data_IF_868266973894
#
_entry.id   IF_868266973894
#
_cell.length_a   1.000
_cell.length_b   1.000
_cell.length_c   1.000
_cell.angle_alpha   90.00
_cell.angle_beta   90.00
_cell.angle_gamma   90.00
#
_symmetry.space_group_name_H-M   'P 1'
#
loop_
_entity.id
_entity.type
_entity.pdbx_description
1 polymer ?
#
# COMPACT_ATOMS: atom_id res chain seq x y z
N UNK A 1 -8.46 -4.41 18.23
CA UNK A 1 -9.67 -4.32 19.11
C UNK A 1 -10.25 -2.57 19.13
N UNK A 2 -9.43 -1.94 18.63
CA UNK A 2 -9.67 -0.57 18.30
C UNK A 2 -11.05 -0.16 17.32
N UNK A 3 -10.53 -0.96 15.68
CA UNK A 3 -10.94 -1.12 14.58
C UNK A 3 -12.39 -2.02 14.55
N UNK A 4 -12.73 -3.02 14.74
CA UNK A 4 -13.20 -3.77 15.61
C UNK A 4 -14.72 -2.97 15.94
N UNK A 5 -14.47 -2.49 17.23
CA UNK A 5 -15.09 -1.61 17.82
C UNK A 5 -15.86 -0.77 17.48
N UNK A 6 -14.84 0.12 16.41
CA UNK A 6 -15.49 1.26 15.81
C UNK A 6 -16.18 0.91 14.74
N UNK A 7 -16.08 0.34 14.03
CA UNK A 7 -17.12 -0.26 12.80
C UNK A 7 -18.42 -1.15 13.32
N UNK A 8 -18.12 -1.88 14.27
CA UNK A 8 -19.38 -2.31 15.21
C UNK A 8 -20.35 -0.90 15.41
N UNK A 9 -19.75 0.23 15.96
CA UNK A 9 -20.37 1.25 16.35
C UNK A 9 -21.00 2.12 15.81
N UNK A 10 -20.41 1.92 14.41
CA UNK A 10 -20.94 2.65 13.05
C UNK A 10 -22.11 2.06 12.63
N UNK A 11 -21.78 0.70 12.66
CA UNK A 11 -23.05 -0.13 12.25
C UNK A 11 -22.49 -0.05 10.74
N UNK A 12 -21.04 -0.56 10.28
CA UNK A 12 -20.41 -0.85 9.16
C UNK A 12 -20.41 -2.30 8.60
N UNK A 13 -21.02 -2.54 7.88
CA UNK A 13 -21.01 -3.74 6.91
C UNK A 13 -19.92 -4.40 6.26
N UNK A 14 -19.45 -5.54 5.76
CA UNK A 14 -18.45 -6.09 5.06
C UNK A 14 -17.27 -6.00 5.58
N UNK A 15 -17.04 -4.86 6.60
CA UNK A 15 -15.21 -5.38 6.51
C UNK A 15 -14.74 -6.22 7.36
N UNK A 16 -13.67 -6.50 7.19
CA UNK A 16 -12.59 -7.43 7.73
C UNK A 16 -11.39 -6.98 8.80
N UNK A 17 -11.11 -7.36 10.18
CA UNK A 17 -9.91 -6.56 10.31
C UNK A 17 -8.82 -7.57 11.04
N UNK A 18 -7.70 -7.66 9.76
CA UNK A 18 -6.47 -8.19 10.13
C UNK A 18 -5.54 -7.75 10.89
N UNK A 19 -5.62 -8.40 12.47
CA UNK A 19 -4.63 -7.60 13.28
C UNK A 19 -3.23 -8.35 12.86
N UNK A 20 -2.51 -7.85 11.83
CA UNK A 20 -1.43 -8.14 11.27
C UNK A 20 -0.45 -7.61 11.35
N UNK A 21 0.58 -8.00 10.89
CA UNK A 21 1.64 -7.05 10.09
C UNK A 21 1.46 -7.15 8.42
N UNK A 22 1.45 -5.74 7.90
CA UNK A 22 1.45 -5.94 6.13
C UNK A 22 2.82 -7.00 5.44
N UNK A 23 3.76 -6.95 6.05
CA UNK A 23 4.90 -7.83 5.99
C UNK A 23 4.38 -9.23 6.10
N UNK A 24 3.50 -9.93 7.17
CA UNK A 24 2.88 -11.01 7.24
C UNK A 24 1.77 -11.25 6.14
N UNK A 25 1.00 -10.23 6.29
CA UNK A 25 -0.30 -10.64 5.31
C UNK A 25 -0.27 -10.86 3.92
N UNK A 26 0.79 -10.05 3.57
CA UNK A 26 1.60 -10.05 2.13
C UNK A 26 2.42 -11.30 1.77
N UNK A 27 2.31 -12.23 2.64
CA UNK A 27 3.38 -13.91 2.51
C UNK A 27 2.02 -14.60 2.99
N UNK A 28 0.53 -14.27 3.10
CA UNK A 28 -0.72 -15.27 3.04
C UNK A 28 -1.15 -15.56 2.28
N UNK A 29 -1.03 -16.75 1.48
CA UNK A 29 -1.68 -17.31 0.16
C UNK A 29 -3.20 -16.79 0.13
N UNK A 30 -4.02 -16.45 1.45
CA UNK A 30 -5.59 -16.47 1.32
C UNK A 30 -5.42 -14.64 1.32
N UNK A 31 -3.91 -13.87 1.04
CA UNK A 31 -4.37 -12.57 1.48
C UNK A 31 -3.38 -11.47 0.05
N UNK A 32 -2.66 -12.47 -0.42
CA UNK A 32 -1.48 -11.93 -1.39
C UNK A 32 -2.90 -12.28 -3.08
N UNK A 33 -2.27 -11.10 -3.39
CA UNK A 33 -2.53 -10.50 -4.71
C UNK A 33 -4.03 -11.02 -4.61
N UNK A 34 -5.01 -10.63 -3.15
CA UNK A 34 -6.22 -11.17 -3.69
C UNK A 34 -7.31 -9.84 -3.79
N UNK A 35 -6.41 -8.18 -3.53
CA UNK A 35 -7.00 -7.67 -4.15
C UNK A 35 -7.29 -6.87 -4.90
N UNK A 36 -8.70 -6.16 -5.12
CA UNK A 36 -8.57 -4.86 -6.42
C UNK A 36 -7.44 -3.95 -6.45
N UNK A 37 -8.01 -3.30 -4.79
CA UNK A 37 -7.30 -2.02 -4.71
C UNK A 37 -7.08 -1.88 -3.38
N UNK A 38 -5.61 -1.72 -3.01
CA UNK A 38 -4.81 -0.83 -1.86
C UNK A 38 -4.63 0.35 -1.76
N UNK A 39 -4.91 0.79 -0.49
CA UNK A 39 -4.70 2.37 0.05
C UNK A 39 -3.89 2.57 1.79
N UNK A 40 -3.14 3.22 1.04
CA UNK A 40 -2.50 3.76 1.93
C UNK A 40 -2.13 5.66 2.52
N UNK A 41 -2.11 5.73 4.06
CA UNK A 41 -1.94 7.27 4.11
C UNK A 41 -1.37 7.26 5.33
N UNK A 42 0.24 7.82 5.56
CA UNK A 42 0.76 8.26 6.23
C UNK A 42 1.66 7.39 7.06
N UNK A 43 1.92 6.31 6.42
CA UNK A 43 1.84 4.82 6.49
C UNK A 43 3.80 5.23 6.70
N UNK A 44 4.51 5.13 5.27
CA UNK A 44 5.56 5.27 5.44
C UNK A 44 6.27 5.85 3.88
N UNK A 45 7.50 5.82 3.91
CA UNK A 45 8.11 6.40 2.53
C UNK A 45 7.53 5.31 1.18
N UNK A 46 7.35 6.13 0.06
CA UNK A 46 6.90 5.50 -0.98
C UNK A 46 7.93 3.86 -1.38
N UNK A 47 9.05 3.98 -1.08
CA UNK A 47 10.06 2.86 -1.75
C UNK A 47 9.46 1.66 -0.45
N UNK A 48 9.18 1.89 1.03
CA UNK A 48 8.99 1.17 1.86
C UNK A 48 7.29 0.64 1.87
N UNK A 49 6.43 1.62 1.56
CA UNK A 49 4.81 1.84 1.54
C UNK A 49 4.31 0.27 0.22
N UNK A 50 5.19 0.68 -0.84
CA UNK A 50 5.10 -0.16 -2.41
C UNK A 50 5.43 -1.77 -1.85
N UNK A 51 6.39 -2.22 -1.22
CA UNK A 51 6.88 -3.36 -0.40
C UNK A 51 5.67 -3.80 0.41
N UNK A 52 4.67 -3.03 1.47
CA UNK A 52 4.13 -3.50 2.22
C UNK A 52 2.46 -3.65 1.16
N UNK A 53 2.60 -3.22 0.11
CA UNK A 53 1.18 -3.30 -0.29
C UNK A 53 0.73 -3.89 -1.73
N UNK A 54 1.61 -3.63 -2.04
CA UNK A 54 1.91 -4.21 -3.75
C UNK A 54 1.49 -5.42 -3.44
N UNK A 55 1.68 -6.37 -2.63
CA UNK A 55 2.32 -8.10 -2.85
C UNK A 55 0.37 -8.46 -2.25
N UNK A 56 -0.31 -7.13 -1.89
CA UNK A 56 -1.65 -7.66 -1.46
C UNK A 56 -2.58 -7.54 -2.85
N UNK A 57 -1.77 -6.61 -3.59
CA UNK A 57 -2.90 -6.25 -4.59
C UNK A 57 -2.82 -7.36 -5.89
N UNK A 58 -4.24 -7.72 -6.61
CA UNK A 58 -4.16 -8.69 -7.55
C UNK A 58 -3.54 -7.90 -8.92
N UNK A 59 -2.96 -8.81 -10.14
CA UNK A 59 -2.59 -8.26 -11.53
C UNK A 59 -3.60 -7.39 -11.77
N UNK A 60 -3.79 -5.92 -12.56
CA UNK A 60 -5.06 -5.56 -12.80
C UNK A 60 -5.60 -4.60 -11.69
N UNK A 61 -4.45 -4.89 -10.60
CA UNK A 61 -5.45 -3.83 -9.48
C UNK A 61 -4.30 -2.83 -9.55
N UNK A 62 -5.01 -1.71 -8.32
CA UNK A 62 -4.51 -0.45 -7.85
C UNK A 62 -3.71 -0.47 -6.87
N UNK A 63 -2.63 0.51 -6.26
CA UNK A 63 -2.40 0.96 -4.93
C UNK A 63 -2.16 2.37 -4.98
N UNK A 64 -2.99 3.12 -4.28
CA UNK A 64 -3.29 4.51 -4.18
C UNK A 64 -2.78 4.81 -2.96
N UNK A 65 -1.27 5.53 -2.86
CA UNK A 65 -0.75 5.76 -1.37
C UNK A 65 -0.80 7.33 -1.49
N UNK A 66 -1.74 8.09 -0.74
CA UNK A 66 -1.88 9.23 -0.21
C UNK A 66 -0.63 9.80 0.25
N UNK A 67 -0.05 10.65 -0.04
CA UNK A 67 1.22 11.36 0.31
C UNK A 67 1.46 12.76 0.19
N UNK A 68 2.23 13.18 1.33
CA UNK A 68 2.74 14.98 1.54
C UNK A 68 3.03 15.48 0.13
N UNK A 69 2.84 16.74 -0.17
CA UNK A 69 4.07 17.38 -1.33
C UNK A 69 5.30 17.13 -0.91
N UNK A 70 5.97 16.83 -2.13
CA UNK A 70 7.63 16.77 -2.52
C UNK A 70 7.83 15.20 -2.16
N UNK A 71 6.60 14.36 -2.72
CA UNK A 71 7.32 12.98 -2.03
C UNK A 71 8.23 12.19 -3.68
N UNK A 72 9.71 11.72 -2.95
CA UNK A 72 10.25 11.27 -4.50
C UNK A 72 9.90 10.26 -4.83
N UNK A 73 8.67 10.19 -6.15
CA UNK A 73 8.29 8.90 -6.76
C UNK A 73 9.42 8.88 -7.75
N UNK A 74 10.71 9.27 -7.97
CA UNK A 74 11.42 8.83 -8.88
C UNK A 74 12.40 7.85 -8.03
N UNK A 75 12.82 7.87 -6.52
CA UNK A 75 13.65 6.85 -5.75
C UNK A 75 12.75 6.01 -5.48
N UNK A 76 11.35 5.91 -5.98
CA UNK A 76 10.61 4.99 -5.77
C UNK A 76 10.46 3.72 -6.73
N UNK A 77 10.99 4.07 -7.89
CA UNK A 77 10.98 3.79 -9.33
C UNK A 77 11.18 2.27 -9.38
N UNK A 78 12.48 2.19 -9.27
CA UNK A 78 12.64 0.59 -8.74
C UNK A 78 12.17 -0.27 -7.89
N UNK A 79 12.11 0.04 -6.76
CA UNK A 79 11.18 -0.69 -5.97
C UNK A 79 9.77 -1.05 -6.46
N UNK A 80 8.84 0.09 -7.23
CA UNK A 80 7.91 0.01 -8.00
C UNK A 80 7.77 -1.66 -8.67
N UNK A 81 8.90 -1.12 -9.57
CA UNK A 81 9.35 -1.95 -10.94
C UNK A 81 9.04 -3.05 -9.95
N UNK A 82 10.00 -3.71 -9.07
CA UNK A 82 10.34 -5.18 -8.64
C UNK A 82 9.23 -5.46 -8.01
N UNK A 83 8.24 -5.09 -7.99
CA UNK A 83 6.84 -5.48 -7.11
C UNK A 83 6.06 -5.53 -8.03
N UNK A 84 6.23 -5.15 -9.26
CA UNK A 84 5.05 -6.14 -10.14
C UNK A 84 4.44 -4.47 -10.43
N UNK A 85 4.87 -3.16 -9.93
CA UNK A 85 4.12 -2.18 -10.30
C UNK A 85 4.21 -1.33 -11.33
N UNK A 86 3.83 -0.55 -11.95
CA UNK A 86 3.90 0.36 -12.75
C UNK A 86 3.27 1.91 -12.44
N UNK A 87 4.15 3.43 -12.63
CA UNK A 87 3.26 4.57 -11.94
C UNK A 87 2.69 4.77 -13.19
N UNK A 88 1.28 5.43 -12.87
CA UNK A 88 0.68 5.61 -13.53
C UNK A 88 0.23 6.56 -13.57
N UNK A 89 0.23 7.82 -12.65
CA UNK A 89 0.44 9.13 -12.30
C UNK A 89 0.42 9.64 -10.99
N UNK A 90 0.56 11.11 -10.47
CA UNK A 90 0.60 11.42 -9.21
C UNK A 90 -0.90 12.38 -9.42
N UNK A 91 -1.91 12.18 -8.60
CA UNK A 91 -2.91 12.96 -8.61
C UNK A 91 -2.55 14.45 -7.25
N UNK A 92 -3.38 15.66 -7.44
CA UNK A 92 -3.34 16.73 -6.46
C UNK A 92 -4.64 16.32 -5.64
N UNK A 93 -4.19 16.08 -4.40
CA UNK A 93 -5.76 15.73 -3.02
C UNK A 93 -5.42 16.45 -2.04
N UNK A 94 -5.64 17.55 -2.52
CA UNK A 94 -5.95 18.54 -1.20
C UNK A 94 -6.82 18.30 -0.11
N UNK A 95 -7.10 19.07 0.85
CA UNK A 95 -7.72 18.80 1.79
C UNK A 95 -8.37 20.10 2.85
N UNK A 96 -9.73 20.25 3.28
CA UNK A 96 -9.59 20.83 3.96
C UNK A 96 -8.79 20.98 5.61
N UNK A 97 -8.06 20.25 6.05
CA UNK A 97 -6.95 19.91 6.91
C UNK A 97 -5.91 19.91 6.71
N UNK A 98 -5.46 20.20 4.86
CA UNK A 98 -4.13 20.52 4.42
C UNK A 98 -4.32 20.76 3.03
N UNK A 99 -3.82 21.89 2.93
CA UNK A 99 -3.74 22.84 1.94
C UNK A 99 -2.79 21.71 0.00
N UNK A 100 -2.07 20.84 0.53
CA UNK A 100 -0.99 20.16 -0.04
C UNK A 100 -1.13 18.64 0.42
N UNK A 101 -1.51 18.00 -0.94
CA UNK A 101 -1.27 16.46 -0.84
C UNK A 101 -1.42 15.81 -2.29
N UNK A 102 -1.01 14.73 -2.37
CA UNK A 102 -1.12 13.91 -3.35
C UNK A 102 -1.48 12.31 -3.58
N UNK A 103 -1.72 12.15 -3.91
CA UNK A 103 -2.11 10.16 -4.59
C UNK A 103 -1.32 9.58 -5.36
N UNK A 104 -0.59 8.95 -4.63
CA UNK A 104 0.69 8.49 -5.90
C UNK A 104 -0.10 7.00 -6.79
N UNK A 105 -0.45 7.41 -7.79
CA UNK A 105 -1.17 5.71 -8.34
C UNK A 105 -0.42 4.77 -9.18
N UNK A 106 -0.81 3.63 -8.50
CA UNK A 106 0.57 2.47 -9.19
C UNK A 106 -0.53 1.26 -9.61
N UNK A 107 -0.50 1.09 -10.93
CA UNK A 107 -1.16 -0.25 -11.35
C UNK A 107 -0.42 -1.28 -11.18
N UNK A 108 -1.07 -2.51 -10.63
CA UNK A 108 -0.51 -3.70 -10.09
C UNK A 108 -0.20 -4.41 -11.89
N UNK A 109 1.02 -4.30 -12.46
CA UNK A 109 0.96 -5.16 -13.74
C UNK A 109 1.62 -6.47 -14.18
N UNK A 110 2.26 -6.90 -13.03
CA UNK A 110 2.78 -8.21 -12.80
C UNK A 110 3.10 -8.69 -11.87
N UNK A 111 3.29 -10.26 -11.35
CA UNK A 111 2.86 -10.82 -9.73
C UNK A 111 4.36 -10.14 -9.24
N UNK A 112 3.80 -9.94 -8.15
CA UNK A 112 4.76 -10.03 -7.02
C UNK A 112 6.14 -10.70 -6.69
N UNK A 113 7.18 -11.02 -6.85
CA UNK A 113 8.30 -11.85 -6.93
C UNK A 113 7.95 -12.67 -5.30
N UNK A 114 7.99 -13.70 -5.16
CA UNK A 114 7.69 -14.81 -3.45
C UNK A 114 8.44 -14.03 -2.32
N UNK A 115 9.47 -13.66 -3.31
CA UNK A 115 10.45 -13.15 -1.79
C UNK A 115 10.12 -11.93 -0.87
N UNK A 116 9.18 -10.94 -1.69
CA UNK A 116 8.14 -10.20 -1.34
C UNK A 116 7.23 -10.30 -1.06
N UNK A 117 6.50 -9.51 0.40
CA UNK A 117 7.22 -8.83 1.32
C UNK A 117 8.26 -9.51 2.21
N UNK A 118 9.65 -8.33 2.48
CA UNK A 118 10.52 -9.25 2.90
C UNK A 118 10.22 -9.56 4.87
N UNK A 119 10.75 -10.17 5.33
CA UNK A 119 10.45 -10.44 6.58
C UNK A 119 9.97 -8.79 7.48
N UNK A 120 8.83 -9.08 8.76
CA UNK A 120 8.38 -8.09 9.33
C UNK A 120 9.31 -7.24 9.64
N UNK A 121 9.60 -5.90 9.75
CA UNK A 121 10.68 -4.27 9.96
C UNK A 121 11.85 -4.58 9.07
N UNK A 122 12.30 -5.68 7.92
CA UNK A 122 13.14 -5.42 6.96
C UNK A 122 12.76 -4.20 5.87
N UNK A 123 11.82 -4.47 5.15
CA UNK A 123 11.30 -2.80 4.61
C UNK A 123 11.84 -1.70 5.46
N UNK A 124 11.94 -1.24 6.44
CA UNK A 124 11.38 -0.16 6.87
C UNK A 124 13.06 0.22 7.39
N UNK A 125 13.70 -0.91 7.56
CA UNK A 125 15.20 -0.86 8.13
C UNK A 125 16.26 -0.60 6.78
N UNK A 126 15.65 -1.69 5.77
CA UNK A 126 16.09 -1.31 4.41
C UNK A 126 15.65 -1.08 3.56
N UNK A 127 15.16 -0.30 3.05
CA UNK A 127 14.25 0.12 2.04
C UNK A 127 14.38 -0.56 0.51
N UNK A 128 14.15 -0.53 -0.24
CA UNK A 128 14.27 -0.99 -1.75
C UNK A 128 15.08 -0.07 -2.35
#
# INVERSE_FOLDING_TARGET
AFLVHASAALGLEGIEVVARRAEDAGQDPALRESFDVAVARALAPLRVLVELCLPLVKVGGRLLAQKTEGEDVAGASNAIGLLGGELSGVAMAPSPARAAGTIVVIDKVRPTPARYPRRSGIPARKPL
#
